data_IF_923615929337
#
_entry.id   IF_923615929337
#
_cell.length_a   1.000
_cell.length_b   1.000
_cell.length_c   1.000
_cell.angle_alpha   90.00
_cell.angle_beta   90.00
_cell.angle_gamma   90.00
#
_symmetry.space_group_name_H-M   'P 1'
#
loop_
_entity.id
_entity.type
_entity.pdbx_description
1 polymer ?
#
# COMPACT_ATOMS: atom_id res chain seq x y z
N UNK A 1 -17.87 16.98 0.24
CA UNK A 1 -18.21 18.43 0.65
C UNK A 1 -17.14 19.17 0.49
N UNK A 2 -17.03 20.46 1.03
CA UNK A 2 -15.98 21.14 0.54
C UNK A 2 -14.59 20.73 0.84
N UNK A 3 -14.40 20.47 2.18
CA UNK A 3 -13.39 19.75 2.45
C UNK A 3 -12.77 18.63 1.85
N UNK A 4 -13.85 17.62 2.00
CA UNK A 4 -13.35 16.19 0.87
C UNK A 4 -13.52 16.67 -0.60
N UNK A 5 -13.73 17.59 -1.13
CA UNK A 5 -13.02 18.29 -2.67
C UNK A 5 -12.07 18.66 -2.67
N UNK A 6 -11.65 20.09 -1.49
CA UNK A 6 -10.15 20.51 -1.27
C UNK A 6 -8.94 19.33 -1.27
N UNK A 7 -9.29 18.71 -0.32
CA UNK A 7 -8.18 17.14 0.30
C UNK A 7 -7.97 16.67 -1.68
N UNK A 8 -8.92 15.93 -1.72
CA UNK A 8 -8.77 15.34 -2.77
C UNK A 8 -8.07 16.58 -4.15
N UNK A 9 -8.14 17.52 -4.39
CA UNK A 9 -7.55 18.32 -5.54
C UNK A 9 -5.66 18.53 -4.59
N UNK A 10 -5.89 18.60 -3.29
CA UNK A 10 -4.38 18.67 -2.73
C UNK A 10 -3.66 16.50 -3.45
N UNK A 11 -4.71 15.96 -3.36
CA UNK A 11 -3.87 14.51 -3.60
C UNK A 11 -3.38 14.43 -5.40
N UNK A 12 -4.17 15.36 -5.94
CA UNK A 12 -4.14 15.21 -7.45
C UNK A 12 -2.66 16.18 -7.63
N UNK A 13 -2.72 17.28 -7.24
CA UNK A 13 -1.80 18.32 -7.25
C UNK A 13 -0.75 17.68 -6.90
N UNK A 14 -0.27 16.94 -5.71
CA UNK A 14 0.94 16.49 -4.96
C UNK A 14 1.52 15.39 -6.57
N UNK A 15 0.43 14.14 -6.98
CA UNK A 15 0.59 13.42 -7.89
C UNK A 15 1.29 14.07 -9.20
N UNK A 16 0.23 14.84 -9.54
CA UNK A 16 0.92 15.57 -10.59
C UNK A 16 2.10 16.36 -10.87
N UNK A 17 2.16 17.25 -9.67
CA UNK A 17 3.11 18.11 -9.89
C UNK A 17 4.64 18.48 -8.90
N UNK A 18 5.25 18.48 -8.57
CA UNK A 18 6.59 18.80 -7.58
C UNK A 18 6.59 19.50 -6.98
N UNK A 19 5.54 19.18 -5.54
CA UNK A 19 5.06 21.01 -4.71
C UNK A 19 6.25 20.49 -3.64
N UNK A 20 7.25 21.74 -3.29
CA UNK A 20 8.27 21.85 -2.09
C UNK A 20 7.68 22.28 -1.26
N UNK A 21 7.10 23.27 -1.65
CA UNK A 21 6.18 24.32 -0.34
C UNK A 21 5.19 24.59 -0.32
N UNK A 22 4.67 24.75 1.21
CA UNK A 22 3.02 24.83 1.36
C UNK A 22 2.32 25.63 0.94
N UNK A 23 2.96 26.98 0.55
CA UNK A 23 2.86 28.42 -0.10
C UNK A 23 2.54 28.39 -1.36
N UNK A 24 3.14 27.13 -2.55
CA UNK A 24 2.94 27.01 -3.77
C UNK A 24 1.24 26.05 -3.92
N UNK A 25 1.15 25.40 -2.57
CA UNK A 25 0.32 24.18 -2.58
C UNK A 25 -1.53 25.10 -2.15
N UNK A 26 -1.31 25.94 -1.49
CA UNK A 26 -1.94 27.33 -0.97
C UNK A 26 -2.52 28.00 -2.48
N UNK A 27 -1.58 28.19 -2.92
CA UNK A 27 -1.56 29.16 -4.08
C UNK A 27 -2.58 28.42 -5.57
N UNK A 28 -2.07 26.95 -6.13
CA UNK A 28 -2.66 26.14 -6.31
C UNK A 28 -4.24 26.13 -5.70
N UNK A 29 -4.52 26.10 -4.85
CA UNK A 29 -5.76 25.63 -4.30
C UNK A 29 -6.54 27.02 -4.56
N UNK A 30 -6.13 28.10 -4.41
CA UNK A 30 -6.69 29.36 -4.31
C UNK A 30 -7.05 29.67 -5.54
N UNK A 31 -6.28 29.23 -6.83
CA UNK A 31 -6.54 29.48 -8.51
C UNK A 31 -7.80 28.61 -8.34
N UNK A 32 -7.49 27.16 -8.00
CA UNK A 32 -8.80 26.49 -8.32
C UNK A 32 -10.25 26.54 -7.38
N UNK A 33 -10.06 28.07 -6.93
CA UNK A 33 -10.98 28.21 -6.64
C UNK A 33 -11.45 27.75 -4.73
N UNK A 34 -10.85 27.14 -4.06
CA UNK A 34 -10.75 27.18 -2.73
C UNK A 34 -10.36 28.60 -1.87
N UNK A 35 -11.30 29.02 -1.14
CA UNK A 35 -10.75 29.71 -0.07
C UNK A 35 -10.20 29.12 1.05
N UNK A 36 -8.33 29.25 1.06
CA UNK A 36 -7.61 28.09 2.34
C UNK A 36 -6.79 29.01 2.65
N UNK A 37 -6.55 28.68 3.96
CA UNK A 37 -5.41 29.51 4.60
C UNK A 37 -4.00 28.36 4.79
N UNK A 38 -3.21 29.10 5.11
CA UNK A 38 -1.84 28.41 5.44
C UNK A 38 -2.43 27.28 6.82
N UNK A 39 -2.56 27.59 7.70
CA UNK A 39 -3.05 26.93 8.53
C UNK A 39 -4.27 25.46 8.55
N UNK A 40 -4.96 25.69 7.75
CA UNK A 40 -6.08 24.80 6.49
C UNK A 40 -5.36 23.85 5.69
N UNK A 41 -4.41 24.30 5.03
CA UNK A 41 -3.51 23.73 4.26
C UNK A 41 -2.56 22.87 5.17
N UNK A 42 -1.89 23.09 6.35
CA UNK A 42 -1.31 22.53 6.79
C UNK A 42 -1.97 21.54 7.47
N UNK A 43 -3.61 21.69 8.01
CA UNK A 43 -3.95 20.42 8.83
C UNK A 43 -4.68 19.39 7.95
N UNK A 44 -4.95 19.46 6.61
CA UNK A 44 -5.13 18.85 5.66
C UNK A 44 -3.87 17.62 5.07
N UNK A 45 -2.49 18.46 5.10
CA UNK A 45 -1.70 17.78 4.52
C UNK A 45 -1.58 16.81 5.79
N UNK A 46 -1.52 17.00 7.20
CA UNK A 46 -1.54 16.38 8.50
C UNK A 46 -2.41 15.32 8.06
N UNK A 47 -3.86 15.15 7.97
CA UNK A 47 -4.79 14.36 7.84
C UNK A 47 -5.02 13.77 6.78
N UNK A 48 -4.33 13.95 5.54
CA UNK A 48 -4.05 13.05 4.36
C UNK A 48 -2.76 12.33 4.58
N UNK A 49 -1.78 12.16 5.49
CA UNK A 49 -0.76 11.43 6.08
C UNK A 49 0.25 11.85 5.05
N UNK A 50 0.09 13.16 4.18
CA UNK A 50 1.42 13.67 3.35
C UNK A 50 2.52 13.78 3.80
N UNK A 51 4.18 12.90 3.08
CA UNK A 51 5.19 13.54 3.63
C UNK A 51 6.27 14.63 2.44
N UNK A 52 7.09 14.37 3.32
CA UNK A 52 8.15 15.44 2.63
C UNK A 52 9.08 14.29 2.09
N UNK A 53 9.53 13.91 0.94
CA UNK A 53 10.50 13.24 0.19
C UNK A 53 11.10 13.67 -0.83
N UNK A 54 12.64 13.80 -0.96
CA UNK A 54 13.43 14.94 -1.79
C UNK A 54 13.19 16.17 -1.91
N UNK A 55 12.62 16.65 -0.64
CA UNK A 55 11.83 18.21 -0.97
C UNK A 55 10.57 18.69 -1.36
N UNK A 56 9.68 17.24 -1.93
CA UNK A 56 8.51 17.24 -2.71
C UNK A 56 7.82 17.11 -1.49
N UNK A 57 6.52 17.00 -2.05
CA UNK A 57 5.30 16.43 -0.64
C UNK A 57 5.10 15.16 -1.99
N UNK A 58 4.89 14.40 -0.70
CA UNK A 58 4.68 12.55 -1.58
C UNK A 58 3.48 12.41 -0.91
N UNK A 59 2.61 11.54 -1.25
CA UNK A 59 2.00 10.40 -0.50
C UNK A 59 3.08 9.16 0.04
N UNK A 60 2.94 8.65 1.62
CA UNK A 60 3.46 7.06 1.61
C UNK A 60 3.36 6.35 0.95
N UNK A 61 4.16 5.69 0.49
CA UNK A 61 4.25 4.68 -0.65
C UNK A 61 3.02 3.58 -0.47
N UNK A 62 2.07 4.41 -1.29
CA UNK A 62 0.68 3.59 -1.21
C UNK A 62 1.06 1.68 -1.95
N UNK A 63 1.81 1.77 -2.85
CA UNK A 63 2.70 0.55 -3.45
C UNK A 63 2.79 -0.34 -2.19
N UNK A 64 3.62 0.32 -0.63
CA UNK A 64 4.35 -0.53 -0.07
C UNK A 64 3.08 -0.71 0.92
N UNK A 65 1.97 -0.04 1.28
CA UNK A 65 0.63 -0.13 2.00
C UNK A 65 -0.10 -1.41 1.14
N UNK A 66 -0.04 -1.79 -0.20
CA UNK A 66 -0.67 -2.67 -1.12
C UNK A 66 -0.07 -4.15 -0.62
N UNK A 67 1.33 -3.62 -1.09
CA UNK A 67 2.08 -4.87 -1.26
C UNK A 67 2.29 -5.73 0.88
N UNK A 68 2.42 -4.58 1.07
CA UNK A 68 2.42 -4.81 3.08
C UNK A 68 3.80 -6.06 3.14
N UNK A 69 4.90 -5.68 2.38
CA UNK A 69 5.87 -6.20 2.28
C UNK A 69 6.06 -7.35 1.77
N UNK A 70 5.39 -7.84 0.73
CA UNK A 70 5.03 -9.01 -0.03
C UNK A 70 6.09 -8.62 -1.30
N UNK A 71 7.45 -9.73 -1.88
CA UNK A 71 8.30 -9.25 -2.64
C UNK A 71 7.91 -10.55 -3.92
N UNK A 72 7.79 -11.52 -3.82
CA UNK A 72 7.50 -11.98 -4.61
C UNK A 72 6.92 -13.80 -3.92
N UNK A 73 5.62 -14.54 -4.74
CA UNK A 73 5.51 -15.92 -4.99
C UNK A 73 6.37 -16.68 -5.55
N UNK A 74 7.05 -17.64 -5.13
CA UNK A 74 7.46 -18.79 -6.07
C UNK A 74 7.08 -20.16 -5.56
N UNK A 75 7.16 -20.90 -6.54
CA UNK A 75 6.59 -22.11 -6.72
C UNK A 75 7.69 -23.17 -6.23
N UNK A 76 7.42 -24.01 -5.50
CA UNK A 76 8.56 -25.46 -4.96
C UNK A 76 7.90 -26.71 -5.17
N UNK A 77 7.75 -27.40 -5.97
CA UNK A 77 6.86 -28.66 -6.43
C UNK A 77 5.54 -27.86 -6.54
N UNK A 78 4.63 -29.03 -6.45
CA UNK A 78 3.03 -29.03 -6.77
C UNK A 78 1.90 -28.59 -5.30
N UNK A 79 2.98 -28.07 -4.24
CA UNK A 79 1.93 -28.60 -2.71
C UNK A 79 2.61 -27.13 -1.97
N UNK A 80 3.71 -26.73 -2.43
CA UNK A 80 4.65 -25.76 -1.63
C UNK A 80 4.30 -24.60 -2.31
N UNK A 81 4.05 -22.76 -1.80
CA UNK A 81 4.38 -21.99 -2.00
C UNK A 81 5.15 -21.12 -1.21
N UNK A 82 6.67 -20.06 -1.82
CA UNK A 82 7.44 -19.86 -1.12
C UNK A 82 7.40 -18.07 -1.79
N UNK A 83 6.79 -17.93 -0.28
CA UNK A 83 6.56 -16.06 -0.46
C UNK A 83 7.86 -15.17 0.28
N UNK A 84 8.45 -14.83 -0.87
CA UNK A 84 9.54 -14.07 -0.24
C UNK A 84 8.70 -12.43 0.23
N UNK A 85 9.32 -11.75 1.39
CA UNK A 85 9.26 -10.64 2.01
C UNK A 85 10.32 -9.75 2.44
N UNK A 86 9.68 -8.35 2.40
CA UNK A 86 10.79 -7.76 3.15
C UNK A 86 11.44 -7.96 4.29
N UNK A 87 12.99 -7.70 5.00
CA UNK A 87 13.00 -8.00 6.00
C UNK A 87 12.59 -7.75 6.98
N UNK A 88 12.06 -9.01 8.11
CA UNK A 88 10.83 -8.66 9.76
C UNK A 88 10.06 -8.47 9.04
N UNK A 89 9.13 -8.66 7.62
CA UNK A 89 7.96 -8.60 7.83
C UNK A 89 6.91 -10.01 7.40
N UNK A 90 7.79 -11.00 6.89
CA UNK A 90 7.34 -12.42 6.58
C UNK A 90 6.12 -12.74 7.72
N UNK A 91 6.40 -12.24 9.10
CA UNK A 91 5.10 -13.04 9.85
C UNK A 91 4.05 -11.87 9.82
N UNK A 92 4.09 -10.58 9.61
CA UNK A 92 2.82 -9.52 9.33
C UNK A 92 2.45 -9.75 7.77
N UNK A 93 2.93 -10.75 6.77
CA UNK A 93 2.20 -10.85 5.98
C UNK A 93 1.71 -12.32 5.99
N UNK A 94 2.46 -12.83 6.54
CA UNK A 94 1.66 -14.41 7.07
C UNK A 94 -0.09 -14.37 7.89
N UNK A 95 0.33 -13.07 8.42
CA UNK A 95 -1.28 -12.79 9.68
C UNK A 95 -2.21 -12.38 8.19
N UNK A 96 -1.51 -11.61 7.76
CA UNK A 96 -2.65 -11.22 6.66
C UNK A 96 -3.60 -12.04 5.91
N UNK A 97 -2.60 -12.83 4.80
CA UNK A 97 -2.93 -14.51 4.68
C UNK A 97 -3.59 -15.29 5.25
N UNK A 98 -3.39 -15.57 6.77
CA UNK A 98 -4.06 -16.90 7.65
C UNK A 98 -5.61 -15.48 7.82
N UNK A 99 -5.39 -14.40 7.77
CA UNK A 99 -6.94 -14.15 8.11
C UNK A 99 -7.93 -13.62 6.80
N UNK A 100 -7.48 -13.86 5.79
CA UNK A 100 -7.99 -13.50 4.46
C UNK A 100 -8.85 -15.19 4.59
N UNK A 101 -8.22 -16.16 5.35
CA UNK A 101 -9.33 -17.42 4.90
C UNK A 101 -9.34 -17.99 3.55
N UNK A 102 -8.19 -17.51 3.13
CA UNK A 102 -8.33 -18.41 1.56
C UNK A 102 -8.35 -19.66 1.47
N UNK A 103 -9.10 -20.65 0.56
CA UNK A 103 -9.74 -21.84 1.04
C UNK A 103 -8.59 -23.02 0.17
N UNK A 104 -7.50 -22.08 -0.29
CA UNK A 104 -6.95 -23.44 -1.11
C UNK A 104 -5.83 -23.66 -0.32
N UNK A 105 -5.40 -22.67 0.75
CA UNK A 105 -4.46 -22.67 1.72
C UNK A 105 -4.76 -23.39 2.99
N UNK A 106 -3.87 -24.44 3.28
CA UNK A 106 -3.68 -25.26 3.93
C UNK A 106 -3.06 -24.66 5.47
N UNK A 107 -1.91 -24.25 5.16
CA UNK A 107 -1.33 -22.87 6.02
C UNK A 107 -0.42 -22.05 6.10
N UNK A 108 0.32 -21.67 7.21
CA UNK A 108 1.48 -21.28 6.62
C UNK A 108 2.56 -21.05 7.88
N UNK A 109 3.82 -21.25 7.45
CA UNK A 109 4.90 -20.86 8.58
C UNK A 109 6.12 -19.75 7.94
N UNK A 110 6.13 -18.87 9.22
CA UNK A 110 6.76 -17.70 8.31
C UNK A 110 8.14 -17.20 9.39
N UNK A 111 8.90 -17.51 8.65
CA UNK A 111 10.75 -16.71 9.46
C UNK A 111 10.84 -15.50 8.85
N UNK A 112 12.10 -15.09 8.68
CA UNK A 112 12.13 -13.46 8.31
C UNK A 112 11.57 -12.80 7.25
N UNK A 113 12.07 -13.24 6.50
CA UNK A 113 11.84 -12.90 5.08
C UNK A 113 11.20 -13.83 4.42
N UNK A 114 10.57 -15.31 4.40
CA UNK A 114 10.31 -15.90 4.17
C UNK A 114 8.88 -16.58 4.93
N UNK A 115 8.26 -16.62 3.72
CA UNK A 115 6.72 -17.87 4.60
C UNK A 115 6.78 -18.87 3.24
N UNK A 116 6.44 -19.88 4.31
CA UNK A 116 6.46 -21.36 3.58
C UNK A 116 4.50 -21.68 3.40
N UNK A 117 3.92 -21.68 2.15
CA UNK A 117 2.14 -21.96 2.03
C UNK A 117 2.35 -23.03 1.43
N UNK A 118 1.25 -24.10 2.19
CA UNK A 118 1.19 -25.51 2.02
C UNK A 118 -0.59 -25.16 1.16
N UNK A 119 -0.37 -25.83 0.29
CA UNK A 119 -1.49 -26.43 -0.47
C UNK A 119 -1.49 -27.21 -1.16
N UNK A 120 -2.61 -28.07 -1.36
CA UNK A 120 -2.96 -29.60 -1.87
C UNK A 120 -2.52 -30.17 -2.59
N UNK A 121 -2.58 -29.36 -3.48
CA UNK A 121 -2.17 -29.99 -5.32
C UNK A 121 -1.80 -28.94 -6.22
N UNK A 122 -1.53 -29.30 -7.33
CA UNK A 122 -1.23 -27.91 -8.37
C UNK A 122 -2.13 -27.13 -8.79
N UNK A 123 -3.36 -27.23 -8.27
CA UNK A 123 -4.69 -26.74 -8.91
C UNK A 123 -5.07 -25.85 -7.77
N UNK A 124 -5.23 -26.65 -6.86
CA UNK A 124 -4.97 -25.32 -5.44
C UNK A 124 -3.99 -24.29 -5.51
N UNK A 125 -2.49 -24.75 -5.60
CA UNK A 125 -1.70 -23.75 -5.66
C UNK A 125 -1.96 -22.85 -6.75
N UNK A 126 -2.06 -22.81 -8.08
CA UNK A 126 -2.44 -21.68 -9.15
C UNK A 126 -3.65 -20.71 -8.35
N UNK A 127 -4.83 -20.94 -7.78
CA UNK A 127 -5.44 -20.47 -7.39
C UNK A 127 -4.79 -19.47 -6.02
N UNK A 128 -4.31 -20.52 -5.02
CA UNK A 128 -3.73 -19.87 -3.87
C UNK A 128 -3.12 -18.75 -4.52
N UNK A 129 -2.19 -18.63 -5.37
CA UNK A 129 -0.77 -17.44 -5.84
C UNK A 129 -1.94 -16.30 -6.25
N UNK A 130 -2.94 -16.47 -7.21
CA UNK A 130 -4.04 -15.76 -7.42
C UNK A 130 -4.18 -14.75 -6.27
N UNK A 131 -5.09 -15.64 -5.29
CA UNK A 131 -5.91 -15.20 -4.23
C UNK A 131 -4.76 -13.99 -3.72
N UNK A 132 -3.52 -14.51 -3.55
CA UNK A 132 -2.38 -14.02 -2.60
C UNK A 132 -2.49 -12.82 -2.88
N UNK A 133 -1.57 -12.45 -4.43
CA UNK A 133 -1.51 -11.13 -5.10
C UNK A 133 -3.24 -10.44 -4.76
N UNK A 134 -3.96 -11.13 -5.20
CA UNK A 134 -5.54 -10.07 -5.08
C UNK A 134 -5.89 -9.37 -4.00
N UNK A 135 -5.13 -10.51 -2.70
CA UNK A 135 -5.28 -9.78 -1.61
C UNK A 135 -4.36 -8.45 -1.28
N UNK A 136 -3.42 -8.28 -1.80
CA UNK A 136 -1.81 -7.32 -1.76
C UNK A 136 -2.24 -6.24 -2.61
N UNK A 137 -3.17 -6.61 -3.63
CA UNK A 137 -2.98 -5.33 -4.87
C UNK A 137 -4.50 -4.50 -4.68
N UNK A 138 -5.40 -4.63 -4.02
CA UNK A 138 -6.08 -4.30 -4.20
C UNK A 138 -6.52 -3.36 -3.11
#
# INVERSE_FOLDING_TARGET
>A
MYKEKRQETILNLIRAKNIGKQEELTEYLSKAGFAVTQSSVSRDLVELGVIKANGFYALPRAENKKNFGLISLETAGENLIVAKCESGLASAVAVQIDRAKIPEIIGTIAGDDTIFIAVKDFREQKKAIKNIWELFES
#
